data_IF_057976016514
#
_entry.id   IF_057976016514
#
_cell.length_a   1.000
_cell.length_b   1.000
_cell.length_c   1.000
_cell.angle_alpha   90.00
_cell.angle_beta   90.00
_cell.angle_gamma   90.00
#
_symmetry.space_group_name_H-M   'P 1'
#
loop_
_entity.id
_entity.type
_entity.pdbx_description
1 polymer ?
#
# COMPACT_ATOMS: atom_id res chain seq x y z
N UNK A 1 -5.31 -6.26 18.27
CA UNK A 1 -4.19 -5.45 17.42
C UNK A 1 -3.47 -5.02 18.96
N UNK A 2 -3.87 -3.63 19.13
CA UNK A 2 -3.42 -2.69 20.24
C UNK A 2 -3.58 -3.53 21.81
N UNK A 3 -4.11 -4.78 22.20
CA UNK A 3 -3.85 -5.10 23.23
C UNK A 3 -2.69 -6.45 23.54
N UNK A 4 -2.74 -6.29 22.12
CA UNK A 4 -1.60 -7.67 21.87
C UNK A 4 -0.04 -6.45 21.92
N UNK A 5 -0.18 -5.61 21.31
CA UNK A 5 1.06 -5.17 21.03
C UNK A 5 1.48 -4.68 22.69
N UNK A 6 0.42 -3.67 23.13
CA UNK A 6 0.64 -3.55 24.97
C UNK A 6 1.34 -4.41 25.51
N UNK A 7 0.58 -5.98 25.52
CA UNK A 7 1.60 -7.16 26.19
C UNK A 7 2.73 -7.04 25.97
N UNK A 8 3.33 -6.72 24.54
CA UNK A 8 4.74 -6.99 24.34
C UNK A 8 5.27 -5.49 24.31
N UNK A 9 4.98 -3.95 24.68
CA UNK A 9 5.36 -2.69 25.11
C UNK A 9 5.65 -2.26 23.78
N UNK A 10 5.04 -2.69 22.96
CA UNK A 10 4.93 -1.97 21.32
C UNK A 10 4.30 -1.16 20.94
N UNK A 11 4.73 -0.07 20.43
CA UNK A 11 4.41 0.94 19.96
C UNK A 11 3.91 0.66 18.31
N UNK A 12 2.63 0.95 18.37
CA UNK A 12 1.71 0.73 16.92
C UNK A 12 2.29 2.11 16.04
N UNK A 13 2.63 1.77 15.22
CA UNK A 13 2.66 2.97 14.35
C UNK A 13 1.70 2.89 13.31
N UNK A 14 0.63 3.50 13.00
CA UNK A 14 -0.58 3.58 11.84
C UNK A 14 -0.37 4.57 10.91
N UNK A 15 -0.47 3.69 9.47
CA UNK A 15 -0.38 4.15 8.20
C UNK A 15 -1.61 4.63 7.91
N UNK A 16 -1.91 5.74 6.90
CA UNK A 16 -2.89 6.21 6.48
C UNK A 16 -3.34 5.57 5.07
N UNK A 17 -4.42 4.89 5.40
CA UNK A 17 -5.57 4.04 4.17
C UNK A 17 -4.92 4.82 3.02
N UNK A 18 -4.89 3.24 2.13
CA UNK A 18 -4.18 3.78 0.74
C UNK A 18 -2.89 4.24 0.47
N UNK A 19 -2.44 4.53 1.52
CA UNK A 19 -0.65 5.45 1.54
C UNK A 19 -0.25 3.83 1.31
N UNK A 20 0.12 2.55 0.72
CA UNK A 20 1.06 1.60 1.10
C UNK A 20 2.65 2.24 0.71
N UNK A 21 2.86 3.24 0.10
CA UNK A 21 4.26 4.04 -0.30
C UNK A 21 4.91 4.25 1.11
N UNK A 22 4.29 4.84 2.20
CA UNK A 22 4.60 4.36 3.30
C UNK A 22 5.18 3.36 4.00
N UNK A 23 4.85 2.46 3.80
CA UNK A 23 5.20 0.73 4.31
C UNK A 23 6.51 0.27 4.17
N UNK A 24 7.23 0.48 5.23
CA UNK A 24 8.78 -0.07 4.56
C UNK A 24 8.97 -1.43 4.36
N UNK A 25 7.98 -2.07 4.39
CA UNK A 25 7.79 -3.47 4.17
C UNK A 25 7.59 -3.80 2.68
N UNK A 26 6.98 -2.81 1.77
CA UNK A 26 6.69 -2.65 0.34
C UNK A 26 7.94 -3.02 -0.08
N UNK A 27 9.38 -2.29 -0.03
CA UNK A 27 10.35 -2.09 -0.38
C UNK A 27 11.07 -3.73 -0.14
N UNK A 28 11.06 -4.10 1.00
CA UNK A 28 11.59 -5.01 1.46
C UNK A 28 11.11 -6.55 0.68
N UNK A 29 9.93 -6.29 -0.07
CA UNK A 29 9.13 -7.15 -0.35
C UNK A 29 8.90 -7.16 -2.26
N UNK A 30 9.09 -5.94 -2.68
CA UNK A 30 9.67 -5.31 -4.00
C UNK A 30 11.20 -6.50 -4.18
N UNK A 31 12.22 -6.04 -3.46
CA UNK A 31 13.35 -6.67 -3.24
C UNK A 31 13.77 -8.01 -3.12
N UNK A 32 12.90 -8.88 -2.66
CA UNK A 32 12.85 -10.26 -2.39
C UNK A 32 12.06 -10.68 -3.38
N UNK A 33 11.10 -9.99 -4.02
CA UNK A 33 10.40 -10.93 -5.16
C UNK A 33 11.17 -10.32 -6.29
N UNK A 34 12.19 -9.59 -6.13
CA UNK A 34 13.30 -9.26 -7.96
C UNK A 34 14.04 -10.43 -7.79
N UNK A 35 14.91 -10.82 -6.72
CA UNK A 35 15.77 -11.29 -6.14
C UNK A 35 15.43 -12.48 -6.45
N UNK A 36 14.15 -13.74 -5.98
CA UNK A 36 13.45 -14.52 -6.41
C UNK A 36 13.54 -14.60 -8.11
N UNK A 37 13.05 -13.75 -8.48
CA UNK A 37 12.59 -13.99 -9.88
C UNK A 37 13.45 -13.60 -10.70
N UNK A 38 15.00 -13.15 -10.72
CA UNK A 38 15.77 -13.03 -11.40
C UNK A 38 17.04 -14.25 -11.19
N UNK A 39 16.64 -15.06 -9.77
CA UNK A 39 17.46 -16.32 -9.90
C UNK A 39 16.36 -17.42 -9.96
N UNK A 40 15.47 -17.67 -9.71
CA UNK A 40 14.44 -18.74 -9.86
C UNK A 40 14.39 -19.35 -11.44
N UNK A 41 15.46 -20.23 -12.11
CA UNK A 41 15.70 -20.77 -13.07
C UNK A 41 14.63 -21.81 -13.65
N UNK A 42 14.90 -22.60 -12.28
CA UNK A 42 13.62 -23.83 -12.36
C UNK A 42 11.97 -24.08 -12.05
N UNK A 43 12.00 -22.52 -11.83
CA UNK A 43 10.32 -22.76 -11.28
C UNK A 43 9.68 -23.35 -10.44
N UNK A 44 10.72 -24.17 -9.45
CA UNK A 44 10.03 -25.07 -8.32
C UNK A 44 10.39 -24.59 -6.92
N UNK A 45 9.28 -24.70 -6.00
CA UNK A 45 8.65 -23.74 -5.34
C UNK A 45 9.50 -24.22 -4.04
N UNK A 46 9.92 -25.52 -3.89
CA UNK A 46 11.79 -25.47 -3.14
C UNK A 46 13.04 -24.47 -3.27
N UNK A 47 13.22 -24.05 -4.55
CA UNK A 47 13.74 -22.98 -5.25
C UNK A 47 13.66 -21.49 -4.39
N UNK A 48 12.38 -21.61 -4.55
CA UNK A 48 11.53 -19.89 -4.02
C UNK A 48 11.98 -20.22 -2.77
N UNK A 49 11.99 -21.39 -1.96
CA UNK A 49 11.88 -21.33 -0.76
C UNK A 49 13.58 -20.83 -0.15
N UNK A 50 14.45 -21.80 -1.14
CA UNK A 50 15.74 -21.09 -0.72
C UNK A 50 16.07 -19.75 -1.09
N UNK A 51 16.05 -19.46 -1.96
CA UNK A 51 16.06 -18.35 -2.35
C UNK A 51 15.62 -17.11 -1.47
N UNK A 52 13.97 -17.35 -1.13
CA UNK A 52 13.60 -16.47 0.14
C UNK A 52 14.49 -16.96 1.15
N UNK A 53 14.97 -17.76 1.75
CA UNK A 53 16.02 -17.96 3.08
C UNK A 53 17.09 -17.27 2.90
N UNK A 54 17.81 -17.15 1.73
CA UNK A 54 19.17 -16.37 1.07
C UNK A 54 19.05 -14.97 1.24
N UNK A 55 17.89 -14.37 0.17
CA UNK A 55 17.17 -13.22 0.67
C UNK A 55 17.60 -12.30 1.85
N UNK A 56 16.90 -13.01 2.92
CA UNK A 56 16.42 -12.83 4.18
C UNK A 56 17.72 -12.52 5.28
N UNK A 57 18.66 -13.43 4.96
CA UNK A 57 19.78 -13.64 5.58
C UNK A 57 20.88 -12.65 5.48
N UNK A 58 20.68 -12.11 3.95
CA UNK A 58 21.51 -11.19 3.69
C UNK A 58 21.02 -9.69 3.76
N UNK A 59 19.78 -9.51 4.26
CA UNK A 59 19.38 -8.44 4.68
C UNK A 59 20.06 -8.07 5.99
N UNK A 60 20.73 -7.13 5.70
CA UNK A 60 21.34 -5.94 6.31
C UNK A 60 21.03 -4.85 7.03
N UNK A 61 21.82 -4.36 8.78
CA UNK A 61 20.92 -2.78 9.11
C UNK A 61 21.04 -1.83 7.74
N UNK A 62 22.18 -1.67 6.69
CA UNK A 62 22.38 -0.80 6.08
C UNK A 62 21.03 -0.83 4.98
N UNK A 63 21.21 -1.50 4.50
CA UNK A 63 19.80 -2.31 3.21
C UNK A 63 18.33 -1.81 3.92
N UNK A 64 18.33 -2.53 5.25
CA UNK A 64 17.05 -2.09 5.82
C UNK A 64 16.79 -0.54 6.63
N UNK A 65 18.20 -0.17 6.78
CA UNK A 65 17.69 1.57 6.89
C UNK A 65 17.58 2.39 5.80
N UNK A 66 17.79 1.60 5.18
CA UNK A 66 17.77 2.33 3.14
C UNK A 66 16.08 2.24 2.69
N UNK A 67 15.62 1.75 3.39
CA UNK A 67 13.74 1.53 3.27
C UNK A 67 13.31 2.39 3.79
N UNK A 68 13.57 2.42 5.30
CA UNK A 68 12.76 3.38 6.17
C UNK A 68 13.10 5.43 5.54
N UNK A 69 14.34 5.54 4.94
CA UNK A 69 14.98 6.67 4.40
C UNK A 69 14.32 6.97 3.08
N UNK A 70 14.22 5.80 2.08
CA UNK A 70 12.81 5.18 0.96
C UNK A 70 11.48 6.60 1.42
N UNK A 71 11.15 5.91 2.61
CA UNK A 71 9.65 6.35 2.82
C UNK A 71 9.55 8.00 3.24
N UNK A 72 10.76 8.56 4.61
CA UNK A 72 11.21 9.78 4.97
C UNK A 72 11.12 10.76 3.68
N UNK A 73 11.25 10.44 2.36
CA UNK A 73 11.31 10.81 0.99
C UNK A 73 9.96 11.20 0.85
N UNK A 74 9.30 10.57 0.91
CA UNK A 74 7.31 10.94 0.28
C UNK A 74 7.10 11.08 1.57
N UNK A 75 7.39 10.93 2.91
CA UNK A 75 6.66 11.45 3.93
C UNK A 75 6.51 13.16 3.64
N UNK A 76 8.25 13.37 3.82
CA UNK A 76 8.50 14.54 3.82
C UNK A 76 7.89 15.56 2.32
N UNK A 77 7.70 15.26 1.54
CA UNK A 77 6.94 15.44 0.12
C UNK A 77 5.36 15.57 0.49
N UNK A 78 4.77 14.49 1.10
CA UNK A 78 3.43 14.94 1.40
C UNK A 78 3.44 16.25 2.92
N UNK A 79 3.81 15.93 3.59
CA UNK A 79 4.13 17.12 4.65
C UNK A 79 4.20 18.47 3.94
N UNK A 80 5.05 18.72 3.12
CA UNK A 80 4.98 19.79 2.02
C UNK A 80 3.70 20.18 1.50
N UNK A 81 3.35 19.39 0.58
CA UNK A 81 1.96 19.42 0.06
C UNK A 81 0.91 19.79 1.42
N UNK A 82 0.67 19.62 2.27
CA UNK A 82 -0.09 19.55 3.23
C UNK A 82 -0.09 21.35 3.66
N UNK A 83 1.20 21.48 4.05
CA UNK A 83 1.69 23.07 4.13
C UNK A 83 1.26 24.02 3.14
N UNK A 84 1.32 23.42 1.95
CA UNK A 84 0.92 24.50 0.83
C UNK A 84 -0.72 24.50 1.15
N UNK A 85 -1.25 23.47 0.90
CA UNK A 85 -2.76 23.61 0.93
C UNK A 85 -3.03 24.32 2.13
N UNK A 86 -2.36 24.34 2.97
CA UNK A 86 -3.09 25.11 4.17
C UNK A 86 -2.31 27.04 3.83
N UNK A 87 -1.47 26.80 3.58
CA UNK A 87 -1.16 28.24 3.33
C UNK A 87 -1.68 29.46 2.10
N UNK A 88 -1.99 28.32 0.83
CA UNK A 88 -2.51 29.04 -0.23
C UNK A 88 -3.47 28.52 -0.52
N UNK A 89 -4.00 27.76 -0.70
CA UNK A 89 -5.79 27.42 -1.29
C UNK A 89 -6.60 27.80 -0.10
N UNK A 90 -6.15 27.14 1.37
CA UNK A 90 -7.43 27.52 2.30
C UNK A 90 -7.98 28.84 2.12
N UNK A 91 -6.63 30.34 2.25
CA UNK A 91 -7.13 31.25 2.89
C UNK A 91 -7.85 31.83 0.91
N UNK A 92 -7.96 31.04 0.10
CA UNK A 92 -8.16 32.19 -0.79
C UNK A 92 -9.66 31.43 -1.20
N UNK A 93 -10.45 30.38 -0.56
CA UNK A 93 -11.41 30.00 -0.48
C UNK A 93 -12.39 30.67 0.40
N UNK A 94 -12.21 31.53 0.96
CA UNK A 94 -13.04 32.48 1.99
C UNK A 94 -13.19 34.11 0.71
N UNK A 95 -13.70 33.78 -0.46
CA UNK A 95 -15.27 35.25 -0.09
C UNK A 95 -15.92 34.89 -1.78
N UNK A 96 -16.35 33.99 -2.23
CA UNK A 96 -17.39 34.04 -3.17
C UNK A 96 -17.69 32.85 -3.63
N UNK A 97 -18.94 32.08 -2.74
CA UNK A 97 -19.58 31.08 -3.20
C UNK A 97 -20.95 30.73 -2.38
N UNK A 98 -21.84 31.68 -2.22
CA UNK A 98 -23.15 31.33 -1.55
C UNK A 98 -24.14 30.62 -3.16
N UNK A 99 -23.59 29.27 -3.19
CA UNK A 99 -24.32 29.00 -3.82
C UNK A 99 -24.85 27.57 -3.16
N UNK A 100 -26.08 27.36 -2.58
CA UNK A 100 -27.09 26.43 -2.21
C UNK A 100 -26.85 24.89 -2.83
N UNK A 101 -26.18 24.25 -2.10
CA UNK A 101 -26.49 22.71 -2.29
C UNK A 101 -27.62 22.21 -1.45
N UNK A 102 -28.40 22.24 -3.09
CA UNK A 102 -29.58 21.32 -3.16
C UNK A 102 -29.21 19.82 -2.29
N UNK A 103 -29.23 19.23 -1.79
CA UNK A 103 -29.28 17.65 -1.38
C UNK A 103 -30.04 17.42 -1.38
N UNK A 104 -30.39 16.75 -3.23
CA UNK A 104 -31.77 15.79 -3.14
C UNK A 104 -31.27 14.84 -3.36
N UNK A 105 -31.54 13.95 -2.29
CA UNK A 105 -31.32 12.56 -1.82
C UNK A 105 -32.14 12.02 -3.08
N UNK A 106 -31.54 10.83 -3.53
CA UNK A 106 -32.28 9.87 -4.58
C UNK A 106 -31.15 8.72 -4.54
N UNK A 107 -31.67 7.92 -3.00
CA UNK A 107 -31.24 6.73 -2.82
C UNK A 107 -31.65 5.91 -3.99
N UNK A 108 -31.16 4.84 -4.63
CA UNK A 108 -31.87 3.87 -5.40
C UNK A 108 -30.59 2.81 -5.80
N UNK A 109 -30.90 1.65 -4.78
CA UNK A 109 -30.01 0.42 -4.75
C UNK A 109 -30.46 -0.40 -6.31
N UNK A 110 -29.44 -0.08 -6.89
CA UNK A 110 -29.52 -1.04 -8.23
C UNK A 110 -28.47 -2.41 -7.93
N UNK A 111 -29.30 -3.18 -7.40
CA UNK A 111 -28.72 -4.82 -7.30
C UNK A 111 -28.53 -5.20 -8.77
N UNK A 112 -27.12 -5.34 -9.08
CA UNK A 112 -26.86 -6.24 -10.35
C UNK A 112 -26.47 -7.36 -9.69
N UNK A 113 -27.34 -8.10 -9.92
CA UNK A 113 -27.50 -9.59 -9.86
C UNK A 113 -26.44 -9.88 -10.92
N UNK A 114 -25.14 -10.81 -11.06
CA UNK A 114 -24.92 -10.99 -12.09
C UNK A 114 -24.15 -12.27 -11.65
N UNK A 115 -24.97 -13.60 -11.30
CA UNK A 115 -24.94 -15.22 -11.79
C UNK A 115 -24.25 -15.30 -12.71
N UNK A 116 -24.00 -16.23 -13.21
CA UNK A 116 -23.83 -17.72 -13.59
C UNK A 116 -23.19 -16.74 -15.83
N UNK A 117 -21.96 -16.47 -15.73
CA UNK A 117 -21.70 -17.98 -16.78
C UNK A 117 -20.17 -18.93 -16.30
N UNK A 118 -20.65 -19.74 -16.03
CA UNK A 118 -19.69 -21.43 -16.29
C UNK A 118 -19.54 -21.44 -17.57
N UNK A 119 -18.26 -21.36 -18.19
CA UNK A 119 -17.51 -22.05 -19.69
C UNK A 119 -16.59 -22.72 -19.22
N UNK A 120 -17.25 -24.08 -18.59
CA UNK A 120 -15.86 -24.95 -19.08
C UNK A 120 -16.05 -25.53 -20.62
N UNK A 121 -14.68 -25.13 -20.93
CA UNK A 121 -14.53 -26.05 -22.35
C UNK A 121 -13.36 -26.60 -22.52
N UNK A 122 -12.85 -27.77 -21.63
CA UNK A 122 -12.20 -28.83 -22.03
C UNK A 122 -12.04 -28.64 -23.74
N UNK A 123 -11.15 -28.86 -23.92
CA UNK A 123 -10.67 -29.40 -25.78
C UNK A 123 -9.01 -29.69 -26.07
N UNK A 124 -8.38 -31.13 -25.11
CA UNK A 124 -8.06 -31.68 -25.86
C UNK A 124 -7.22 -31.33 -27.31
N UNK A 125 -6.22 -30.69 -27.46
CA UNK A 125 -5.51 -31.12 -28.67
C UNK A 125 -3.93 -31.20 -28.57
#
# INVERSE_FOLDING_TARGET
VDEAAQRFNVEILRLPVRHSVLNPIELAWAGLKNYIRDNNTNFRLVDVHNLTMEYLAAVDGPLSTSYFQHIKTYEDSFKAADKYVQEVVDPTLDENDDETFDNDSNDDESVIDSDDLDDDDSSDT
#
